data_IF_620855666240
#
_entry.id   IF_620855666240
#
_cell.length_a   1.000
_cell.length_b   1.000
_cell.length_c   1.000
_cell.angle_alpha   90.00
_cell.angle_beta   90.00
_cell.angle_gamma   90.00
#
_symmetry.space_group_name_H-M   'P 1'
#
loop_
_entity.id
_entity.type
_entity.pdbx_description
1 polymer ?
#
# COMPACT_ATOMS: atom_id res chain seq x y z
N UNK A 1 -3.05 10.95 20.71
CA UNK A 1 -1.94 10.01 20.99
C UNK A 1 -1.33 10.60 20.18
N UNK A 2 0.24 10.39 20.83
CA UNK A 2 1.61 11.01 20.70
C UNK A 2 2.13 10.09 19.72
N UNK A 3 2.28 10.92 18.37
CA UNK A 3 2.80 10.59 16.91
C UNK A 3 3.98 10.51 16.79
N UNK A 4 5.15 9.47 16.20
CA UNK A 4 6.55 10.01 16.05
C UNK A 4 7.10 11.65 15.25
N UNK A 5 5.95 11.67 14.82
CA UNK A 5 6.14 13.50 14.39
C UNK A 5 6.47 14.44 15.69
N UNK A 6 5.42 14.56 16.41
CA UNK A 6 5.66 14.71 17.98
C UNK A 6 7.06 14.63 18.62
N UNK A 7 8.11 14.03 18.42
CA UNK A 7 9.75 13.98 18.52
C UNK A 7 10.35 14.56 18.12
N UNK A 8 9.85 15.21 16.91
CA UNK A 8 10.80 15.85 15.52
C UNK A 8 9.95 17.54 16.24
N UNK A 9 8.74 17.75 16.28
CA UNK A 9 7.55 18.75 15.88
C UNK A 9 7.76 19.58 17.36
N UNK A 10 8.47 18.73 18.38
CA UNK A 10 8.34 19.79 19.55
C UNK A 10 10.17 20.05 19.74
N UNK A 11 11.01 20.20 18.88
CA UNK A 11 12.13 20.76 18.85
C UNK A 11 11.82 22.03 18.03
N UNK A 12 11.17 22.01 17.20
CA UNK A 12 11.21 23.63 16.62
C UNK A 12 9.64 24.63 17.82
N UNK A 13 10.46 25.22 18.19
CA UNK A 13 10.17 26.01 19.21
C UNK A 13 10.37 27.02 18.62
N UNK A 14 9.10 28.13 18.83
CA UNK A 14 9.47 29.55 18.02
C UNK A 14 10.69 30.16 19.04
N UNK A 15 11.35 31.17 18.64
CA UNK A 15 12.22 32.35 19.49
C UNK A 15 13.40 31.48 20.39
N UNK A 16 13.89 30.61 20.05
CA UNK A 16 14.72 29.56 20.43
C UNK A 16 15.90 29.92 19.58
N UNK A 17 15.84 29.59 18.39
CA UNK A 17 16.95 29.96 17.33
C UNK A 17 16.23 30.34 16.07
N UNK A 18 16.84 31.95 15.60
CA UNK A 18 16.27 32.45 14.42
C UNK A 18 17.20 30.99 13.12
N UNK A 19 18.13 30.64 13.28
CA UNK A 19 18.89 29.67 12.30
C UNK A 19 18.71 28.42 13.29
N UNK A 20 18.36 27.27 12.25
CA UNK A 20 18.28 25.67 13.01
C UNK A 20 19.11 25.04 11.63
N UNK A 21 20.06 24.22 11.87
CA UNK A 21 20.42 23.53 10.85
C UNK A 21 20.12 21.73 11.57
N UNK A 22 19.45 21.30 10.45
CA UNK A 22 18.98 19.72 10.20
C UNK A 22 19.72 18.83 9.76
N UNK A 23 20.05 17.94 10.26
CA UNK A 23 20.69 16.70 9.57
C UNK A 23 19.51 15.62 9.36
N UNK A 24 19.11 15.09 7.92
CA UNK A 24 17.83 14.18 7.98
C UNK A 24 18.34 13.25 7.01
N UNK A 25 19.60 12.49 7.48
CA UNK A 25 19.98 11.12 6.47
C UNK A 25 18.59 10.32 5.56
N UNK A 26 17.67 10.53 6.76
CA UNK A 26 16.16 9.87 6.47
C UNK A 26 14.78 10.57 5.92
N UNK A 27 15.81 11.75 5.22
CA UNK A 27 13.96 12.46 4.60
C UNK A 27 13.46 12.62 5.72
N UNK A 28 13.11 12.67 6.91
CA UNK A 28 11.90 12.56 7.51
C UNK A 28 11.26 13.99 7.41
N UNK A 29 11.72 14.67 7.81
CA UNK A 29 11.26 16.58 7.36
C UNK A 29 10.81 16.69 6.05
N UNK A 30 10.24 16.03 5.05
CA UNK A 30 9.91 15.74 3.88
C UNK A 30 8.38 15.27 4.16
N UNK A 31 8.20 14.73 5.30
CA UNK A 31 7.26 13.95 4.99
C UNK A 31 5.39 15.12 5.46
N UNK A 32 4.80 14.82 4.60
CA UNK A 32 3.93 16.17 4.96
C UNK A 32 3.06 17.28 5.52
N UNK A 33 2.88 16.19 7.25
CA UNK A 33 2.24 16.57 8.42
C UNK A 33 3.76 17.26 8.98
N UNK A 34 4.98 16.56 8.99
CA UNK A 34 6.09 17.39 9.84
C UNK A 34 6.30 18.84 9.02
N UNK A 35 6.22 19.17 7.86
CA UNK A 35 6.27 20.06 7.13
C UNK A 35 5.64 20.94 7.31
N UNK A 36 3.98 20.64 7.52
CA UNK A 36 2.78 21.57 8.07
C UNK A 36 2.80 21.72 9.16
N UNK A 37 3.44 20.96 10.15
CA UNK A 37 3.40 21.39 11.73
C UNK A 37 5.06 22.25 11.88
N UNK A 38 5.85 22.37 10.67
CA UNK A 38 6.90 22.50 11.58
C UNK A 38 6.15 24.69 10.64
N UNK A 39 5.96 24.69 9.56
CA UNK A 39 5.23 25.87 8.88
C UNK A 39 4.11 26.35 9.94
N UNK A 40 3.23 25.65 10.62
CA UNK A 40 2.14 26.37 11.76
C UNK A 40 2.81 26.85 12.81
N UNK A 41 4.34 26.27 12.77
CA UNK A 41 4.48 26.80 14.10
C UNK A 41 5.87 27.92 13.77
N UNK A 42 5.28 28.52 12.18
CA UNK A 42 6.19 29.42 11.60
C UNK A 42 7.47 29.69 11.42
N UNK A 43 8.14 28.32 11.12
CA UNK A 43 8.99 28.03 10.48
C UNK A 43 9.42 27.98 9.15
N UNK A 44 10.17 28.50 8.28
CA UNK A 44 10.39 28.17 6.78
C UNK A 44 11.76 27.49 6.79
N UNK A 45 11.37 26.60 5.36
CA UNK A 45 11.88 25.34 5.39
C UNK A 45 12.93 25.66 4.21
N UNK A 46 14.25 25.53 4.33
CA UNK A 46 15.02 25.83 3.10
C UNK A 46 15.67 24.39 2.58
N UNK A 47 15.75 23.26 1.55
CA UNK A 47 16.66 22.32 1.68
C UNK A 47 18.26 22.86 1.12
N UNK A 48 19.33 22.53 1.64
CA UNK A 48 20.75 22.42 0.94
C UNK A 48 20.76 21.21 -0.06
N UNK A 49 20.60 21.68 -1.28
CA UNK A 49 20.99 20.87 -2.00
C UNK A 49 22.15 21.19 -3.25
N UNK A 50 21.85 22.76 -3.70
CA UNK A 50 22.59 23.58 -4.54
C UNK A 50 23.19 24.96 -3.59
N UNK A 51 25.09 24.95 -3.76
CA UNK A 51 24.97 26.26 -2.68
C UNK A 51 24.77 27.08 -3.09
N UNK A 52 24.90 27.37 -4.94
CA UNK A 52 24.39 28.98 -5.12
C UNK A 52 23.31 29.10 -4.90
N UNK A 53 22.19 28.08 -5.14
CA UNK A 53 20.41 28.60 -4.81
C UNK A 53 20.13 28.92 -3.77
N UNK A 54 20.77 27.99 -2.97
CA UNK A 54 20.51 28.08 -1.50
C UNK A 54 20.78 29.33 -0.92
N UNK A 55 22.44 29.60 -1.50
CA UNK A 55 22.79 31.05 -0.71
C UNK A 55 22.16 32.29 -1.01
N UNK A 56 21.65 32.10 -2.68
CA UNK A 56 21.18 33.13 -3.00
C UNK A 56 19.30 33.59 -2.16
N UNK A 57 18.79 32.08 -1.94
CA UNK A 57 17.21 32.03 -1.52
C UNK A 57 17.65 32.52 0.48
N UNK A 58 18.47 32.14 1.19
CA UNK A 58 19.03 32.35 2.55
C UNK A 58 19.58 33.86 2.53
N UNK A 59 20.13 34.70 1.38
CA UNK A 59 20.66 36.57 1.71
C UNK A 59 18.90 37.37 1.30
N UNK A 60 18.46 36.46 0.20
CA UNK A 60 17.19 37.18 -0.14
C UNK A 60 16.05 37.75 0.92
N UNK A 61 15.62 36.34 1.18
CA UNK A 61 14.62 36.23 2.02
C UNK A 61 14.91 36.01 3.68
N UNK A 62 15.88 35.84 3.93
CA UNK A 62 16.25 35.58 5.59
C UNK A 62 17.35 36.79 6.07
N UNK A 63 18.28 37.23 5.89
CA UNK A 63 19.38 37.65 6.24
C UNK A 63 19.23 38.93 6.05
N UNK A 64 18.61 39.38 5.02
CA UNK A 64 18.22 40.78 4.48
C UNK A 64 17.09 41.27 5.67
N UNK A 65 16.01 40.30 6.03
CA UNK A 65 14.82 40.50 7.16
C UNK A 65 15.72 40.70 8.16
N UNK A 66 16.43 39.68 8.78
CA UNK A 66 17.36 39.72 9.95
C UNK A 66 18.06 41.08 9.78
N UNK A 67 18.95 41.35 8.79
CA UNK A 67 19.74 42.75 9.07
C UNK A 67 18.92 43.75 9.43
N UNK A 68 17.60 43.63 9.00
CA UNK A 68 16.19 45.08 8.90
C UNK A 68 15.73 44.85 10.66
N UNK A 69 16.23 43.83 11.12
CA UNK A 69 15.78 43.17 12.82
C UNK A 69 14.42 43.13 12.45
N UNK A 70 13.69 41.82 11.56
CA UNK A 70 12.86 41.04 11.50
C UNK A 70 12.76 40.07 12.34
N UNK A 71 11.73 39.41 12.93
CA UNK A 71 11.84 38.14 13.77
C UNK A 71 11.27 37.02 12.10
N UNK A 72 12.34 36.74 11.90
CA UNK A 72 11.96 34.88 11.07
C UNK A 72 12.74 33.77 11.45
N UNK A 73 12.04 32.65 11.93
CA UNK A 73 12.69 31.56 11.99
C UNK A 73 12.94 30.38 10.60
N UNK A 74 14.62 30.23 10.64
CA UNK A 74 14.87 29.85 8.85
C UNK A 74 15.01 28.16 9.87
N UNK A 75 14.59 26.64 8.90
CA UNK A 75 15.14 26.03 9.04
C UNK A 75 15.92 25.22 8.10
N UNK A 76 17.15 24.90 8.03
CA UNK A 76 18.02 24.44 6.94
C UNK A 76 18.24 23.10 6.56
N UNK A 77 17.69 22.61 6.00
CA UNK A 77 17.47 20.58 5.90
C UNK A 77 18.57 19.96 4.97
N UNK A 78 19.54 19.91 5.64
CA UNK A 78 20.79 18.91 5.17
C UNK A 78 20.22 17.39 4.79
N UNK A 79 19.86 16.73 3.55
CA UNK A 79 19.98 15.23 3.10
C UNK A 79 21.42 14.74 2.71
N UNK A 80 22.28 14.60 3.99
CA UNK A 80 23.27 14.22 3.26
C UNK A 80 23.19 12.54 4.22
N UNK A 81 23.46 11.87 3.37
CA UNK A 81 23.93 10.15 4.16
C UNK A 81 25.03 10.23 5.18
N UNK A 82 25.67 11.13 5.16
CA UNK A 82 26.53 11.31 6.38
C UNK A 82 26.25 11.99 7.71
N UNK A 83 25.02 12.23 7.67
CA UNK A 83 24.73 12.94 8.92
C UNK A 83 25.70 14.26 9.20
N UNK A 84 26.70 14.49 8.14
CA UNK A 84 27.16 15.61 8.59
C UNK A 84 27.47 16.97 8.06
N UNK A 85 26.91 17.94 9.13
CA UNK A 85 26.51 19.48 8.91
C UNK A 85 27.69 19.92 8.35
N UNK A 86 28.91 19.64 8.60
CA UNK A 86 30.30 20.59 8.19
C UNK A 86 30.32 20.34 6.79
N UNK A 87 29.52 19.89 5.58
CA UNK A 87 29.18 20.43 4.58
C UNK A 87 28.79 21.59 4.13
N UNK A 88 27.65 22.37 5.74
CA UNK A 88 27.38 23.59 5.29
C UNK A 88 28.32 24.51 5.34
N UNK A 89 27.86 25.59 4.65
CA UNK A 89 29.00 27.81 5.15
C UNK A 89 29.36 27.17 6.50
N UNK A 90 30.42 27.70 6.71
CA UNK A 90 30.87 27.60 8.28
C UNK A 90 30.15 29.26 9.23
N UNK A 91 30.00 30.19 8.16
CA UNK A 91 28.83 31.01 8.96
C UNK A 91 27.80 30.61 9.68
N UNK A 92 26.83 29.71 8.85
CA UNK A 92 25.90 29.99 9.34
C UNK A 92 26.18 28.28 10.24
N UNK A 93 27.01 27.48 10.52
CA UNK A 93 27.29 26.37 11.50
C UNK A 93 27.86 27.10 12.70
N UNK A 94 28.64 28.18 12.79
CA UNK A 94 28.44 29.10 13.62
C UNK A 94 27.19 30.02 14.30
N UNK A 95 26.41 29.84 13.74
CA UNK A 95 25.14 31.31 14.19
C UNK A 95 23.96 30.08 14.00
N UNK A 96 23.74 28.60 13.83
CA UNK A 96 22.73 27.89 13.37
C UNK A 96 22.46 26.97 14.86
N UNK A 97 21.70 26.81 15.55
CA UNK A 97 21.35 25.49 16.53
C UNK A 97 21.15 24.20 15.22
N UNK A 98 22.00 23.28 16.52
CA UNK A 98 22.52 21.98 14.97
C UNK A 98 21.16 20.95 16.00
N UNK A 99 20.42 20.54 14.90
CA UNK A 99 19.54 18.99 15.15
C UNK A 99 20.13 18.04 14.04
N UNK A 100 19.45 16.88 14.59
CA UNK A 100 19.55 15.84 13.47
C UNK A 100 18.32 14.86 13.94
N UNK A 101 17.96 14.40 12.74
CA UNK A 101 16.57 12.92 13.13
C UNK A 101 16.86 11.98 11.93
N UNK A 102 17.01 10.68 12.53
CA UNK A 102 17.08 10.02 11.83
C UNK A 102 16.07 8.47 12.48
N UNK A 103 15.51 7.33 12.16
CA UNK A 103 14.75 6.84 12.33
C UNK A 103 15.39 5.63 12.85
N UNK A 104 16.60 5.60 13.91
CA UNK A 104 17.16 5.28 14.65
C UNK A 104 16.92 5.54 16.10
N UNK A 105 16.41 6.64 15.96
CA UNK A 105 16.40 7.72 17.34
C UNK A 105 14.76 7.71 17.70
N UNK A 106 13.96 7.56 16.68
CA UNK A 106 12.47 7.33 16.75
C UNK A 106 12.26 6.17 16.70
N UNK A 107 12.97 4.50 16.57
CA UNK A 107 12.88 3.61 16.62
C UNK A 107 13.80 2.96 17.16
N UNK A 108 14.21 2.90 18.49
CA UNK A 108 15.58 2.99 19.51
C UNK A 108 15.68 1.12 19.05
N UNK A 109 14.88 0.63 19.46
CA UNK A 109 14.59 -0.63 19.71
C UNK A 109 14.65 -1.96 18.16
N UNK A 110 14.32 -1.31 17.24
CA UNK A 110 14.40 -1.84 15.98
C UNK A 110 15.50 -1.87 15.49
N UNK A 111 16.02 -2.88 14.56
CA UNK A 111 17.15 -2.75 13.54
C UNK A 111 16.85 -1.70 12.41
N UNK A 112 17.82 -0.54 12.38
CA UNK A 112 17.48 0.62 11.29
C UNK A 112 17.49 -0.53 10.18
N UNK A 113 18.84 -0.95 9.46
CA UNK A 113 18.30 -1.03 8.09
C UNK A 113 16.69 -1.79 7.74
N UNK A 114 16.14 -2.65 8.70
CA UNK A 114 14.77 -3.05 8.65
C UNK A 114 13.86 -1.91 8.34
N UNK A 115 14.11 -0.55 9.29
CA UNK A 115 12.99 0.07 9.75
C UNK A 115 13.42 1.08 8.13
N UNK A 116 14.28 1.53 8.01
CA UNK A 116 15.10 2.20 6.47
C UNK A 116 14.32 1.46 5.43
N UNK A 117 13.83 0.13 5.61
CA UNK A 117 13.44 -0.52 3.88
C UNK A 117 12.02 0.13 4.01
N UNK A 118 11.61 0.28 4.74
CA UNK A 118 9.60 0.59 4.93
C UNK A 118 9.69 1.70 4.39
N UNK A 119 7.98 1.91 3.55
CA UNK A 119 8.01 2.93 3.35
C UNK A 119 7.23 3.72 4.21
N UNK A 120 7.09 4.78 3.82
CA UNK A 120 6.70 5.98 5.16
C UNK A 120 5.43 6.57 5.59
N UNK A 121 4.11 5.67 5.10
CA UNK A 121 2.83 5.20 5.51
C UNK A 121 3.09 4.22 6.33
N UNK A 122 4.09 3.46 6.72
CA UNK A 122 4.18 2.10 7.30
C UNK A 122 4.91 2.75 8.88
N UNK A 123 5.35 3.26 8.96
CA UNK A 123 5.83 4.28 10.57
C UNK A 123 5.02 4.19 11.33
N UNK A 124 3.55 4.86 10.99
CA UNK A 124 2.52 4.85 11.37
C UNK A 124 2.34 3.81 12.50
N UNK A 125 2.22 2.90 11.90
CA UNK A 125 1.55 1.79 12.46
C UNK A 125 2.66 1.32 13.12
N UNK A 126 3.80 1.17 12.61
CA UNK A 126 5.18 0.35 13.31
C UNK A 126 5.39 1.20 14.68
N UNK A 127 5.13 2.26 14.43
CA UNK A 127 5.69 3.20 16.09
C UNK A 127 4.34 3.35 17.03
N UNK A 128 2.96 2.99 16.54
CA UNK A 128 1.51 2.30 17.27
C UNK A 128 2.27 1.10 18.15
N UNK A 129 2.54 0.03 17.22
CA UNK A 129 3.26 -1.22 17.61
C UNK A 129 4.19 -1.40 18.40
N UNK A 130 5.26 -0.56 18.02
CA UNK A 130 6.42 -0.49 19.35
C UNK A 130 5.78 0.35 20.52
N UNK A 131 5.30 1.04 20.56
CA UNK A 131 4.65 1.39 22.12
C UNK A 131 3.72 0.61 22.90
N UNK A 132 2.56 -0.13 21.68
CA UNK A 132 1.54 -1.31 22.21
C UNK A 132 2.43 -2.06 23.10
N UNK A 133 3.64 -2.97 22.22
CA UNK A 133 4.38 -4.16 22.49
C UNK A 133 5.36 -4.54 23.32
N UNK A 134 5.95 -2.87 22.99
CA UNK A 134 7.60 -2.84 23.75
C UNK A 134 8.47 -3.98 23.90
N UNK A 135 8.87 -4.50 22.19
CA UNK A 135 9.79 -5.26 22.36
C UNK A 135 10.45 -5.71 22.79
N UNK A 136 11.42 -4.95 23.64
CA UNK A 136 13.01 -4.81 23.93
C UNK A 136 13.87 -4.78 22.66
N UNK A 137 15.28 -5.05 23.14
CA UNK A 137 16.14 -4.34 21.99
C UNK A 137 16.25 -5.85 20.77
N UNK A 138 15.85 -5.87 19.22
CA UNK A 138 15.42 -6.99 18.65
C UNK A 138 16.82 -6.61 17.59
N UNK A 139 17.70 -7.42 17.52
CA UNK A 139 17.86 -7.31 15.93
C UNK A 139 16.84 -7.75 14.63
N UNK A 140 18.05 -7.98 13.54
CA UNK A 140 17.01 -7.71 11.86
C UNK A 140 16.35 -8.82 12.04
N UNK A 141 16.70 -10.31 12.47
CA UNK A 141 15.03 -11.00 12.02
C UNK A 141 14.75 -10.81 13.01
N UNK A 142 14.27 -10.67 14.37
CA UNK A 142 13.18 -10.51 15.00
C UNK A 142 12.65 -8.43 15.02
N UNK A 143 13.22 -7.78 14.52
CA UNK A 143 12.50 -6.79 13.65
C UNK A 143 12.09 -7.28 12.52
N UNK A 144 12.54 -7.99 11.64
CA UNK A 144 10.96 -8.21 10.46
C UNK A 144 9.79 -9.30 10.91
N UNK A 145 10.63 -10.06 11.88
CA UNK A 145 8.96 -10.57 11.86
C UNK A 145 7.78 -9.96 13.20
N UNK A 146 8.46 -8.70 13.72
CA UNK A 146 7.97 -7.80 14.06
C UNK A 146 7.11 -7.29 13.53
N UNK A 147 7.89 -6.55 12.62
CA UNK A 147 7.14 -5.74 11.31
C UNK A 147 6.03 -6.27 10.42
N UNK A 148 6.50 -8.03 10.13
CA UNK A 148 5.42 -8.81 9.82
C UNK A 148 4.14 -8.79 10.04
N UNK A 149 4.32 -9.13 11.48
CA UNK A 149 3.28 -9.12 12.43
C UNK A 149 2.47 -7.71 12.82
N UNK A 150 2.99 -7.07 12.58
CA UNK A 150 2.48 -5.78 13.62
C UNK A 150 2.13 -4.56 12.57
N UNK A 151 2.78 -4.39 11.41
CA UNK A 151 2.90 -3.64 10.23
C UNK A 151 1.70 -4.26 9.26
N UNK A 152 1.86 -5.32 8.88
CA UNK A 152 1.28 -6.03 7.71
C UNK A 152 0.29 -7.45 7.95
N UNK A 153 -0.01 -7.49 9.32
CA UNK A 153 -0.64 -8.40 10.04
C UNK A 153 -0.52 -9.52 9.62
N UNK A 154 0.64 -10.29 9.17
CA UNK A 154 1.19 -11.57 8.56
C UNK A 154 2.24 -11.97 9.67
N UNK A 155 1.61 -12.66 10.52
CA UNK A 155 2.16 -14.45 11.55
C UNK A 155 2.66 -15.39 10.45
N UNK A 156 4.06 -15.43 10.60
CA UNK A 156 4.26 -16.91 9.26
C UNK A 156 4.03 -17.80 9.94
N UNK A 157 4.36 -17.90 11.59
CA UNK A 157 4.51 -19.37 12.32
C UNK A 157 3.48 -19.57 12.88
N UNK A 158 1.41 -18.69 12.59
CA UNK A 158 0.38 -19.29 12.65
C UNK A 158 -0.31 -20.29 10.94
N UNK A 159 1.05 -20.30 10.03
CA UNK A 159 0.65 -20.48 8.59
C UNK A 159 0.83 -21.74 9.01
N UNK A 160 -0.27 -23.13 9.38
CA UNK A 160 0.19 -24.55 8.91
C UNK A 160 -0.69 -25.25 8.23
N UNK A 161 -1.38 -24.16 6.84
CA UNK A 161 -2.67 -25.12 6.38
C UNK A 161 -2.40 -24.16 4.97
N UNK A 162 -2.75 -25.13 4.06
CA UNK A 162 -3.24 -24.42 2.64
C UNK A 162 -3.66 -22.91 2.66
N UNK A 163 -5.31 -22.93 3.41
CA UNK A 163 -5.87 -21.96 3.78
C UNK A 163 -5.43 -20.74 4.15
N UNK A 164 -4.86 -20.47 5.66
CA UNK A 164 -3.87 -19.52 5.97
C UNK A 164 -3.00 -18.75 4.95
N UNK A 165 -2.15 -19.88 4.18
CA UNK A 165 -1.46 -19.19 3.12
C UNK A 165 -2.05 -18.82 2.19
N UNK A 166 -3.16 -18.96 2.33
CA UNK A 166 -3.91 -18.65 0.43
C UNK A 166 -4.81 -17.13 0.73
N UNK A 167 -5.37 -17.19 2.15
CA UNK A 167 -5.66 -15.63 2.68
C UNK A 167 -4.66 -14.91 3.00
N UNK A 168 -3.35 -15.03 3.10
CA UNK A 168 -2.57 -13.66 3.27
C UNK A 168 -2.16 -13.46 2.06
N UNK A 169 -1.86 -14.48 0.65
CA UNK A 169 -1.59 -14.13 -0.49
C UNK A 169 -2.60 -13.03 -1.25
N UNK A 170 -3.88 -13.64 -0.79
CA UNK A 170 -5.11 -12.99 -1.42
C UNK A 170 -5.27 -11.69 -1.09
N UNK A 171 -5.03 -11.57 0.25
CA UNK A 171 -5.16 -10.31 0.85
C UNK A 171 -3.99 -9.53 0.47
N UNK A 172 -2.88 -9.56 0.80
CA UNK A 172 -1.46 -9.06 0.15
C UNK A 172 -1.87 -8.38 -1.74
N UNK A 173 -2.56 -9.50 -2.24
CA UNK A 173 -2.08 -8.94 -3.72
C UNK A 173 -3.59 -8.52 -4.18
N UNK A 174 -4.76 -8.65 -3.52
CA UNK A 174 -5.89 -8.07 -3.26
C UNK A 174 -5.31 -6.39 -3.07
N UNK A 175 -5.30 -6.05 -2.16
CA UNK A 175 -5.28 -4.93 -1.78
C UNK A 175 -3.54 -4.32 -2.50
N UNK A 176 -2.97 -4.70 -2.89
CA UNK A 176 -1.76 -4.61 -3.36
C UNK A 176 -0.43 -3.98 -2.45
N UNK A 177 -0.82 -4.99 -1.61
CA UNK A 177 0.40 -4.43 -0.65
C UNK A 177 1.59 -4.50 -0.86
N UNK A 178 2.96 -3.24 -0.63
CA UNK A 178 3.94 -3.27 -1.22
C UNK A 178 4.93 -3.60 0.29
N UNK A 179 5.35 -4.98 0.59
CA UNK A 179 5.86 -5.33 1.64
C UNK A 179 7.50 -5.26 0.68
N UNK A 180 8.58 -4.74 1.49
CA UNK A 180 10.08 -4.63 1.13
C UNK A 180 10.59 -6.21 0.78
N UNK A 181 11.76 -6.53 -0.21
CA UNK A 181 11.61 -7.87 -0.26
C UNK A 181 12.49 -8.67 0.76
N UNK A 182 13.24 -7.97 1.91
CA UNK A 182 13.94 -8.03 2.92
C UNK A 182 12.81 -8.84 3.74
N UNK A 183 11.86 -8.52 4.10
CA UNK A 183 10.70 -9.33 4.68
C UNK A 183 9.91 -10.37 3.84
N UNK A 184 9.89 -10.52 2.48
CA UNK A 184 9.18 -11.33 2.19
C UNK A 184 10.51 -12.89 1.79
N UNK A 185 11.97 -12.26 1.92
CA UNK A 185 12.76 -13.42 2.03
C UNK A 185 12.80 -14.06 3.72
N UNK A 186 12.26 -12.96 5.01
CA UNK A 186 12.05 -13.65 5.71
C UNK A 186 10.71 -14.56 6.02
N UNK A 187 10.10 -14.01 5.27
CA UNK A 187 8.49 -14.85 5.36
C UNK A 187 8.52 -16.26 4.51
N UNK A 188 9.47 -16.26 3.25
CA UNK A 188 9.60 -17.15 2.69
C UNK A 188 10.66 -17.99 3.38
N UNK A 189 11.88 -17.85 4.15
CA UNK A 189 12.84 -18.69 5.14
C UNK A 189 11.29 -19.03 6.56
N UNK A 190 10.64 -18.70 6.49
CA UNK A 190 9.98 -19.09 7.97
C UNK A 190 9.35 -20.08 7.19
N UNK A 191 8.18 -19.93 6.06
CA UNK A 191 7.78 -20.80 5.68
C UNK A 191 8.10 -22.36 4.99
N UNK A 192 9.07 -22.24 4.62
CA UNK A 192 9.78 -23.12 3.83
C UNK A 192 10.79 -23.78 5.19
N UNK A 193 10.72 -23.46 6.73
CA UNK A 193 10.80 -24.61 7.94
C UNK A 193 9.87 -25.61 7.81
N UNK A 194 9.11 -25.58 7.04
CA UNK A 194 7.30 -26.55 7.15
C UNK A 194 7.47 -26.97 5.91
N UNK A 195 7.64 -28.32 5.78
CA UNK A 195 7.35 -29.63 4.71
C UNK A 195 5.96 -29.10 3.99
N UNK A 196 5.11 -28.59 4.81
CA UNK A 196 3.02 -28.22 4.63
C UNK A 196 3.14 -27.71 3.32
N UNK A 197 4.49 -26.96 2.96
CA UNK A 197 4.28 -25.99 1.81
C UNK A 197 5.24 -25.88 0.67
N UNK A 198 5.76 -27.15 0.71
CA UNK A 198 6.91 -28.20 -0.22
C UNK A 198 6.34 -27.86 -1.77
N UNK A 199 5.44 -28.39 -2.00
CA UNK A 199 4.72 -28.52 -3.77
C UNK A 199 4.55 -26.64 -4.23
N UNK A 200 4.36 -25.60 -3.29
CA UNK A 200 3.75 -24.48 -3.36
C UNK A 200 5.24 -23.12 -4.16
N UNK A 201 4.96 -23.10 -4.70
CA UNK A 201 5.38 -21.94 -5.29
C UNK A 201 6.47 -20.59 -4.76
N UNK A 202 6.18 -20.70 -3.68
CA UNK A 202 6.60 -19.53 -2.84
C UNK A 202 6.44 -18.44 -2.95
N UNK A 203 8.28 -18.72 -3.59
CA UNK A 203 9.27 -17.61 -4.10
C UNK A 203 8.08 -16.77 -5.30
N UNK A 204 7.68 -17.47 -6.16
CA UNK A 204 6.91 -16.59 -6.88
C UNK A 204 5.16 -16.01 -6.83
N UNK A 205 4.74 -16.85 -5.82
CA UNK A 205 3.29 -16.74 -5.52
C UNK A 205 3.21 -15.12 -4.59
N UNK A 206 4.46 -15.21 -3.85
CA UNK A 206 4.79 -14.04 -2.77
C UNK A 206 5.34 -12.49 -3.64
N UNK A 207 6.13 -12.90 -4.77
CA UNK A 207 6.92 -11.50 -5.20
C UNK A 207 5.92 -11.34 -6.26
N UNK A 208 5.09 -11.73 -7.41
CA UNK A 208 4.41 -11.56 -8.15
C UNK A 208 2.93 -11.61 -7.95
N UNK A 209 2.15 -10.62 -8.66
CA UNK A 209 1.16 -10.45 -8.03
C UNK A 209 -0.02 -11.17 -9.22
N UNK A 210 0.72 -11.02 -10.63
CA UNK A 210 0.02 -11.42 -12.11
C UNK A 210 -0.04 -13.07 -11.74
N UNK A 211 1.60 -13.43 -11.32
CA UNK A 211 1.66 -14.75 -11.46
C UNK A 211 1.01 -15.55 -10.18
N UNK A 212 0.54 -14.66 -8.92
CA UNK A 212 -0.66 -15.22 -8.37
C UNK A 212 -2.12 -15.16 -8.39
N UNK A 213 -2.53 -14.61 -9.44
CA UNK A 213 -4.16 -14.22 -10.28
C UNK A 213 -3.97 -15.49 -10.93
N UNK A 214 -2.68 -15.70 -11.95
CA UNK A 214 -2.84 -16.33 -12.97
C UNK A 214 -3.13 -17.91 -12.29
N UNK A 215 -1.86 -18.46 -11.39
CA UNK A 215 -1.87 -19.39 -10.51
C UNK A 215 -3.72 -19.53 -9.58
N UNK A 216 -4.44 -18.72 -9.49
CA UNK A 216 -5.56 -19.18 -8.91
C UNK A 216 -6.58 -19.11 -10.10
N UNK A 217 -6.39 -18.48 -11.05
CA UNK A 217 -7.40 -18.70 -12.41
C UNK A 217 -7.02 -20.32 -13.34
N UNK A 218 -5.96 -20.62 -13.33
CA UNK A 218 -5.81 -21.51 -13.87
C UNK A 218 -6.36 -23.12 -12.38
N UNK A 219 -6.53 -22.79 -11.36
CA UNK A 219 -7.52 -23.93 -10.58
C UNK A 219 -8.33 -23.57 -10.57
N UNK A 220 -9.12 -22.74 -10.69
CA UNK A 220 -10.78 -22.26 -10.62
C UNK A 220 -11.45 -22.97 -11.31
N UNK A 221 -11.04 -23.66 -12.79
CA UNK A 221 -11.97 -24.69 -13.86
C UNK A 221 -11.84 -26.53 -13.02
N UNK A 222 -10.68 -26.35 -12.13
CA UNK A 222 -10.91 -27.62 -11.72
C UNK A 222 -11.46 -27.76 -10.75
N UNK A 223 -11.40 -26.65 -9.89
CA UNK A 223 -12.35 -26.58 -8.42
C UNK A 223 -13.63 -26.96 -9.00
N UNK A 224 -14.50 -25.91 -10.59
CA UNK A 224 -15.46 -26.49 -10.41
C UNK A 224 -16.17 -27.35 -11.28
N UNK A 225 -15.07 -28.47 -11.66
CA UNK A 225 -15.58 -29.52 -11.96
C UNK A 225 -15.73 -30.40 -11.09
N UNK A 226 -14.71 -30.53 -9.66
CA UNK A 226 -15.01 -31.29 -8.60
C UNK A 226 -15.71 -30.73 -7.48
N UNK A 227 -17.05 -29.98 -7.68
CA UNK A 227 -18.17 -29.11 -7.39
C UNK A 227 -19.28 -29.95 -7.90
N UNK A 228 -19.20 -30.46 -9.40
CA UNK A 228 -20.01 -30.90 -10.18
C UNK A 228 -20.03 -32.68 -9.69
N UNK A 229 -18.77 -32.86 -9.90
CA UNK A 229 -18.78 -34.66 -9.46
C UNK A 229 -18.69 -34.80 -7.90
N UNK A 230 -18.91 -34.21 -7.06
CA UNK A 230 -19.20 -34.64 -5.44
C UNK A 230 -20.87 -34.82 -5.26
N UNK A 231 -21.85 -34.12 -6.34
CA UNK A 231 -22.90 -34.63 -5.94
C UNK A 231 -23.35 -35.66 -7.01
N UNK A 232 -22.34 -35.88 -8.30
CA UNK A 232 -22.79 -37.12 -8.85
C UNK A 232 -21.57 -38.13 -8.71
N UNK A 233 -22.81 -39.16 -7.78
CA UNK A 233 -21.71 -40.13 -7.09
C UNK A 233 -21.67 -40.67 -8.63
N UNK A 234 -20.31 -41.17 -8.43
CA UNK A 234 -19.33 -42.09 -9.41
C UNK A 234 -17.98 -41.76 -9.69
N UNK A 235 -17.05 -41.92 -8.74
CA UNK A 235 -15.87 -41.95 -9.27
C UNK A 235 -15.44 -41.86 -10.69
N UNK A 236 -14.93 -40.75 -11.32
CA UNK A 236 -13.83 -40.39 -12.72
C UNK A 236 -12.61 -40.61 -12.16
N UNK A 237 -11.44 -41.09 -12.81
CA UNK A 237 -9.89 -41.47 -12.56
C UNK A 237 -9.33 -39.79 -12.96
N UNK A 238 -8.64 -39.28 -11.42
CA UNK A 238 -8.05 -38.08 -11.59
C UNK A 238 -7.06 -37.94 -13.65
N UNK A 239 -8.17 -37.17 -13.85
CA UNK A 239 -7.18 -36.49 -15.82
C UNK A 239 -6.51 -35.15 -14.73
N UNK A 240 -5.52 -35.66 -14.80
CA UNK A 240 -4.60 -34.87 -14.48
C UNK A 240 -4.41 -33.15 -15.82
N UNK A 241 -4.92 -32.22 -14.55
CA UNK A 241 -4.97 -30.94 -15.39
C UNK A 241 -3.89 -30.68 -16.44
N UNK A 242 -3.74 -30.93 -17.51
CA UNK A 242 -2.70 -30.62 -18.48
C UNK A 242 -2.83 -29.13 -19.23
N UNK A 243 -1.75 -28.55 -18.64
CA UNK A 243 -1.61 -26.79 -19.11
C UNK A 243 -1.73 -26.36 -18.23
N UNK A 244 -1.06 -26.40 -16.63
CA UNK A 244 -0.65 -25.31 -15.54
C UNK A 244 0.55 -24.80 -16.08
N UNK A 245 0.41 -23.52 -16.24
CA UNK A 245 1.96 -22.55 -16.47
C UNK A 245 2.57 -22.43 -15.06
N UNK A 246 1.78 -22.14 -14.36
CA UNK A 246 2.21 -22.44 -12.63
C UNK A 246 2.30 -23.57 -11.32
N UNK A 247 3.54 -24.41 -11.51
CA UNK A 247 3.27 -25.25 -10.32
C UNK A 247 2.61 -25.03 -9.31
N UNK A 248 2.55 -26.33 -8.67
CA UNK A 248 1.57 -26.38 -7.44
C UNK A 248 0.84 -27.02 -7.28
N UNK A 249 0.02 -26.80 -6.14
CA UNK A 249 -1.27 -27.84 -5.83
C UNK A 249 -2.40 -27.54 -6.04
N UNK A 250 -3.13 -28.94 -6.80
CA UNK A 250 -4.15 -28.45 -7.43
C UNK A 250 -4.99 -27.99 -7.48
N UNK A 251 -5.66 -28.77 -6.01
CA UNK A 251 -6.78 -28.42 -5.42
C UNK A 251 -6.45 -27.04 -3.94
N UNK A 252 -7.32 -26.35 -4.40
CA UNK A 252 -6.94 -24.61 -3.67
C UNK A 252 -8.26 -25.08 -2.70
N UNK A 253 -8.45 -24.75 -1.06
CA UNK A 253 -9.45 -24.25 -0.49
C UNK A 253 -10.34 -23.01 -0.88
N UNK A 254 -11.16 -22.69 -2.55
CA UNK A 254 -11.92 -21.98 -2.90
C UNK A 254 -12.97 -22.26 -1.91
N UNK A 255 -13.95 -23.02 -1.68
CA UNK A 255 -14.30 -23.01 -0.68
C UNK A 255 -14.34 -22.72 0.83
N UNK A 256 -13.62 -22.44 1.40
CA UNK A 256 -13.53 -21.62 2.52
C UNK A 256 -14.12 -20.50 2.93
N UNK A 257 -14.97 -20.35 3.49
CA UNK A 257 -15.63 -18.51 3.83
C UNK A 257 -14.87 -17.30 3.09
N UNK A 258 -13.42 -17.07 4.20
CA UNK A 258 -12.30 -16.21 3.89
C UNK A 258 -12.16 -16.16 2.76
N UNK A 259 -12.41 -17.39 2.14
CA UNK A 259 -11.60 -16.90 0.54
C UNK A 259 -12.75 -16.85 -0.32
N UNK A 260 -13.81 -16.97 -0.14
CA UNK A 260 -14.74 -16.85 -1.15
C UNK A 260 -15.23 -15.37 -1.45
N UNK A 261 -15.18 -14.68 -0.11
CA UNK A 261 -15.09 -13.21 -0.10
C UNK A 261 -13.87 -12.56 -1.52
N UNK A 262 -12.88 -13.16 -1.08
CA UNK A 262 -11.78 -12.54 -1.99
C UNK A 262 -12.42 -13.00 -3.42
N UNK A 263 -12.72 -14.36 -3.94
CA UNK A 263 -13.00 -14.59 -5.16
C UNK A 263 -13.35 -13.81 -5.62
N UNK A 264 -14.46 -13.25 -4.91
CA UNK A 264 -16.04 -12.74 -5.12
C UNK A 264 -15.37 -11.22 -5.90
N UNK A 265 -14.65 -10.91 -5.14
CA UNK A 265 -14.21 -9.56 -5.21
C UNK A 265 -13.12 -9.61 -6.65
N UNK A 266 -12.51 -10.72 -7.04
CA UNK A 266 -11.44 -10.80 -7.66
C UNK A 266 -11.81 -10.66 -9.10
N UNK A 267 -13.40 -11.46 -9.32
CA UNK A 267 -14.09 -11.81 -10.47
C UNK A 267 -14.70 -10.51 -11.01
N UNK A 268 -15.45 -9.78 -9.52
CA UNK A 268 -16.59 -8.95 -9.65
C UNK A 268 -15.41 -7.91 -10.52
N UNK A 269 -14.35 -7.18 -10.00
CA UNK A 269 -13.14 -6.53 -10.40
C UNK A 269 -12.48 -6.30 -11.77
N UNK A 270 -12.70 -8.00 -12.49
CA UNK A 270 -11.80 -8.42 -13.46
C UNK A 270 -10.35 -8.00 -13.34
N UNK A 271 -10.11 -8.45 -12.01
CA UNK A 271 -8.86 -9.04 -11.67
C UNK A 271 -8.65 -10.66 -11.86
N UNK A 272 -10.21 -11.87 -11.90
CA UNK A 272 -10.05 -13.14 -12.33
C UNK A 272 -11.97 -12.94 -13.51
N UNK A 273 -11.42 -14.03 -14.28
CA UNK A 273 -12.04 -14.11 -15.59
C UNK A 273 -12.94 -15.10 -15.30
N UNK A 274 -14.07 -15.09 -15.60
CA UNK A 274 -15.44 -16.00 -15.44
C UNK A 274 -14.79 -17.11 -16.27
N UNK A 275 -15.52 -18.52 -16.24
CA UNK A 275 -14.80 -19.20 -17.64
C UNK A 275 -16.11 -20.01 -17.87
N UNK A 276 -16.14 -20.50 -19.15
CA UNK A 276 -17.26 -21.20 -19.57
C UNK A 276 -17.59 -23.00 -18.95
N UNK A 277 -18.57 -23.30 -18.58
CA UNK A 277 -18.56 -24.75 -18.08
C UNK A 277 -20.08 -25.57 -18.53
N UNK A 278 -19.95 -27.04 -18.79
CA UNK A 278 -20.75 -27.69 -19.61
C UNK A 278 -22.36 -27.47 -18.25
N UNK A 279 -22.00 -27.39 -16.76
CA UNK A 279 -22.97 -27.65 -15.56
C UNK A 279 -23.16 -26.23 -15.18
N UNK A 280 -22.70 -24.84 -16.41
CA UNK A 280 -23.13 -23.52 -15.51
C UNK A 280 -24.73 -23.27 -15.23
N UNK A 281 -26.08 -23.72 -15.43
CA UNK A 281 -27.26 -24.16 -15.23
C UNK A 281 -27.30 -24.26 -13.50
N UNK A 282 -26.38 -25.25 -13.24
CA UNK A 282 -25.65 -25.94 -11.81
C UNK A 282 -25.30 -25.08 -10.87
N UNK A 283 -24.21 -24.64 -11.38
CA UNK A 283 -22.99 -23.73 -11.03
C UNK A 283 -23.60 -22.60 -10.70
N UNK A 284 -24.34 -21.83 -11.16
CA UNK A 284 -24.90 -20.57 -10.82
C UNK A 284 -25.74 -20.54 -9.86
N UNK A 285 -26.82 -21.11 -9.24
CA UNK A 285 -26.84 -21.62 -7.93
C UNK A 285 -26.43 -21.74 -6.91
N UNK A 286 -25.28 -21.72 -7.12
CA UNK A 286 -24.02 -21.81 -5.83
C UNK A 286 -23.21 -20.56 -6.21
N UNK A 287 -22.58 -20.18 -4.55
CA UNK A 287 -21.59 -19.01 -4.52
C UNK A 287 -20.92 -18.88 -5.57
N UNK A 288 -20.00 -20.01 -6.52
CA UNK A 288 -19.22 -19.87 -7.60
C UNK A 288 -20.11 -19.50 -8.92
N UNK A 289 -20.90 -18.66 -9.06
CA UNK A 289 -21.69 -18.05 -10.17
C UNK A 289 -20.97 -16.76 -10.57
N UNK A 290 -20.26 -16.12 -9.84
CA UNK A 290 -19.66 -15.06 -10.42
C UNK A 290 -18.37 -15.03 -11.37
N UNK A 291 -17.94 -16.24 -10.92
CA UNK A 291 -16.60 -16.98 -11.59
C UNK A 291 -17.05 -18.17 -13.32
N UNK A 292 -18.34 -18.27 -12.94
CA UNK A 292 -18.99 -19.02 -14.31
C UNK A 292 -19.07 -18.05 -15.28
N UNK A 293 -19.71 -18.03 -16.63
CA UNK A 293 -19.86 -17.54 -17.63
C UNK A 293 -21.10 -17.68 -17.86
N UNK A 294 -22.30 -17.27 -18.01
CA UNK A 294 -24.01 -17.25 -18.14
C UNK A 294 -24.68 -16.35 -19.24
N UNK A 295 -25.53 -16.37 -19.60
CA UNK A 295 -25.94 -15.74 -20.62
C UNK A 295 -26.05 -13.93 -20.33
N UNK A 296 -25.74 -13.25 -21.18
CA UNK A 296 -24.68 -12.43 -21.82
C UNK A 296 -25.48 -11.31 -20.63
N UNK A 297 -26.30 -11.07 -20.93
CA UNK A 297 -27.07 -9.53 -20.71
C UNK A 297 -27.86 -9.25 -19.18
N UNK A 298 -28.27 -10.41 -18.89
CA UNK A 298 -28.92 -10.72 -17.57
C UNK A 298 -27.49 -10.28 -16.32
N UNK A 299 -26.73 -11.11 -16.98
CA UNK A 299 -25.44 -11.35 -15.54
C UNK A 299 -24.41 -9.99 -15.90
N UNK A 300 -24.56 -9.64 -16.73
CA UNK A 300 -23.68 -8.46 -17.16
C UNK A 300 -24.37 -6.82 -16.52
N UNK A 301 -25.49 -6.53 -16.07
CA UNK A 301 -26.88 -5.83 -15.84
C UNK A 301 -26.36 -5.97 -14.42
N UNK A 302 -26.56 -7.57 -13.31
CA UNK A 302 -26.13 -7.95 -11.95
C UNK A 302 -24.73 -7.74 -11.58
N UNK A 303 -23.93 -7.72 -12.47
CA UNK A 303 -22.11 -7.84 -12.31
C UNK A 303 -22.07 -5.85 -11.94
N UNK A 304 -22.41 -5.05 -13.11
CA UNK A 304 -22.55 -4.15 -12.81
C UNK A 304 -22.90 -3.21 -11.48
N UNK A 305 -24.23 -3.52 -11.37
CA UNK A 305 -24.82 -3.17 -10.14
C UNK A 305 -24.11 -3.61 -9.02
N UNK A 306 -23.17 -4.65 -8.82
CA UNK A 306 -22.71 -5.30 -7.41
C UNK A 306 -21.51 -4.68 -7.44
N UNK A 307 -20.53 -4.11 -8.99
CA UNK A 307 -19.32 -3.43 -8.79
C UNK A 307 -20.18 -1.72 -8.62
N UNK A 308 -20.62 -1.46 -9.11
CA UNK A 308 -21.53 -0.09 -8.10
C UNK A 308 -21.40 0.12 -6.78
N UNK A 309 -22.35 -0.59 -6.27
CA UNK A 309 -22.20 -0.96 -4.25
C UNK A 309 -20.91 -1.46 -4.01
N UNK A 310 -20.22 -2.21 -4.76
CA UNK A 310 -18.78 -2.52 -3.92
C UNK A 310 -18.21 -1.21 -4.41
N UNK A 311 -18.01 -0.39 -4.78
CA UNK A 311 -17.22 0.95 -5.56
C UNK A 311 -17.99 2.05 -4.52
N UNK A 312 -19.02 2.22 -4.26
CA UNK A 312 -19.66 3.09 -3.16
C UNK A 312 -18.95 2.74 -1.63
N UNK A 313 -19.19 1.48 -1.58
CA UNK A 313 -18.76 0.83 -0.02
C UNK A 313 -16.94 1.10 0.49
N UNK A 314 -16.68 1.32 -0.91
CA UNK A 314 -14.92 1.40 -1.06
C UNK A 314 -14.30 2.83 -1.48
N UNK A 315 -15.12 3.78 -1.27
CA UNK A 315 -14.43 4.99 -1.73
C UNK A 315 -13.32 5.21 -0.58
N UNK A 316 -12.22 5.31 -0.70
CA UNK A 316 -11.03 6.09 0.12
C UNK A 316 -11.54 7.23 1.48
N UNK A 317 -11.15 6.70 2.70
CA UNK A 317 -11.45 8.18 3.59
C UNK A 317 -10.90 9.34 3.37
N UNK A 318 -10.91 10.40 3.73
CA UNK A 318 -10.35 11.85 3.80
C UNK A 318 -8.61 11.36 4.35
N UNK A 319 -8.79 10.43 5.11
CA UNK A 319 -6.94 9.96 5.75
C UNK A 319 -6.40 9.09 4.87
N UNK A 320 -7.01 8.59 3.97
CA UNK A 320 -6.83 6.97 3.07
C UNK A 320 -5.47 7.25 2.24
N UNK A 321 -4.28 6.76 1.99
CA UNK A 321 -3.18 6.83 1.75
C UNK A 321 -3.44 6.64 0.12
N UNK A 322 -2.13 7.03 -0.44
CA UNK A 322 -2.16 7.61 -1.81
C UNK A 322 -2.59 5.69 -2.52
N UNK A 323 -2.16 4.80 -1.95
CA UNK A 323 -2.35 3.19 -2.27
C UNK A 323 -3.62 3.23 -2.37
N UNK A 324 -4.53 3.16 -1.72
CA UNK A 324 -6.01 3.23 -1.23
C UNK A 324 -6.60 3.26 -2.42
N UNK A 325 -6.57 4.98 -2.75
CA UNK A 325 -6.78 5.32 -4.42
C UNK A 325 -6.47 4.40 -5.69
N UNK A 326 -4.88 4.56 -5.61
CA UNK A 326 -4.90 3.09 -6.37
C UNK A 326 -5.74 2.03 -6.48
N UNK A 327 -5.74 1.58 -5.61
CA UNK A 327 -6.75 -0.01 -5.61
C UNK A 327 -8.13 0.41 -6.12
N UNK A 328 -8.36 1.42 -5.82
CA UNK A 328 -9.69 1.72 -5.92
C UNK A 328 -10.02 2.01 -7.38
N UNK A 329 -9.02 2.76 -7.87
CA UNK A 329 -8.71 2.88 -9.43
C UNK A 329 -9.26 2.03 -10.42
N UNK A 330 -8.38 0.56 -9.88
CA UNK A 330 -8.33 -0.78 -10.80
C UNK A 330 -9.98 -0.62 -11.11
N UNK A 331 -10.85 -0.73 -9.44
CA UNK A 331 -12.19 -1.12 -9.79
C UNK A 331 -12.86 -0.27 -10.66
N UNK A 332 -12.94 0.84 -10.56
CA UNK A 332 -13.06 1.96 -11.32
C UNK A 332 -12.84 1.91 -12.49
N UNK A 333 -11.94 1.63 -13.01
CA UNK A 333 -11.05 1.38 -14.73
C UNK A 333 -12.11 -0.24 -15.22
N UNK A 334 -12.54 -1.03 -14.46
CA UNK A 334 -13.15 -2.47 -14.15
C UNK A 334 -14.98 -1.46 -14.88
N UNK A 335 -15.08 -0.85 -14.07
CA UNK A 335 -16.48 0.49 -13.61
C UNK A 335 -16.80 0.46 -15.28
N UNK A 336 -15.79 1.44 -15.67
CA UNK A 336 -15.93 1.85 -17.01
C UNK A 336 -15.62 1.18 -18.15
N UNK A 337 -15.16 0.43 -18.23
CA UNK A 337 -15.27 -0.70 -19.68
C UNK A 337 -16.33 -0.84 -19.42
N UNK A 338 -17.09 -1.75 -18.27
CA UNK A 338 -18.50 -2.32 -18.06
C UNK A 338 -19.80 -1.35 -19.03
N UNK A 339 -19.44 -0.34 -18.62
CA UNK A 339 -20.12 0.94 -19.02
C UNK A 339 -20.03 1.07 -20.43
N UNK A 340 -18.76 1.52 -20.71
CA UNK A 340 -18.81 1.41 -22.47
C UNK A 340 -19.21 0.71 -22.82
N UNK A 341 -18.82 -0.71 -22.56
CA UNK A 341 -19.41 -2.01 -23.21
C UNK A 341 -20.92 -2.23 -23.69
N UNK A 342 -21.63 -1.68 -22.24
CA UNK A 342 -22.96 -1.47 -22.65
C UNK A 342 -23.58 -0.46 -23.06
N UNK A 343 -24.53 -0.84 -23.87
CA UNK A 343 -25.23 0.07 -24.84
C UNK A 343 -25.95 0.62 -23.57
N UNK A 344 -26.03 1.20 -22.61
CA UNK A 344 -26.98 1.21 -21.37
C UNK A 344 -28.34 2.26 -22.06
N UNK A 345 -29.21 1.88 -21.64
CA UNK A 345 -30.46 2.98 -22.03
C UNK A 345 -30.27 3.84 -21.36
N UNK A 346 -30.67 5.47 -21.25
CA UNK A 346 -30.45 6.41 -21.11
C UNK A 346 -31.39 6.57 -19.62
N UNK A 347 -32.58 5.76 -19.10
CA UNK A 347 -33.24 5.93 -18.15
C UNK A 347 -33.37 4.56 -16.76
N UNK A 348 -32.41 3.99 -17.17
CA UNK A 348 -32.49 2.72 -16.17
C UNK A 348 -31.68 3.39 -14.38
N UNK A 349 -32.32 2.44 -13.54
CA UNK A 349 -32.29 3.33 -12.46
C UNK A 349 -30.31 2.95 -12.28
N UNK A 350 -29.54 2.19 -12.94
CA UNK A 350 -28.31 1.80 -12.75
C UNK A 350 -27.48 2.82 -13.05
N UNK A 351 -27.97 4.06 -14.44
CA UNK A 351 -27.40 5.00 -14.33
C UNK A 351 -27.22 6.30 -13.94
N UNK A 352 -28.53 6.25 -12.95
CA UNK A 352 -28.33 7.21 -11.71
C UNK A 352 -27.58 7.37 -10.19
N UNK A 353 -27.39 5.41 -10.25
CA UNK A 353 -26.18 4.92 -9.17
C UNK A 353 -24.49 5.30 -9.60
N UNK A 354 -24.78 4.94 -10.89
CA UNK A 354 -23.26 5.41 -11.48
C UNK A 354 -22.94 7.06 -11.14
N UNK A 355 -23.79 8.30 -11.70
CA UNK A 355 -23.35 9.27 -11.75
C UNK A 355 -23.82 9.89 -10.76
N UNK A 356 -24.47 9.59 -9.15
CA UNK A 356 -24.10 9.45 -7.76
C UNK A 356 -22.74 9.10 -7.83
N UNK A 357 -22.72 7.84 -8.05
CA UNK A 357 -21.39 7.21 -7.40
C UNK A 357 -19.80 8.51 -8.02
N UNK A 358 -19.80 8.78 -9.29
CA UNK A 358 -19.56 9.65 -9.61
C UNK A 358 -18.83 11.01 -8.99
N UNK A 359 -20.16 11.30 -8.67
CA UNK A 359 -19.94 12.61 -8.13
C UNK A 359 -19.21 12.42 -6.60
N UNK A 360 -19.60 11.42 -6.23
CA UNK A 360 -19.49 11.28 -4.51
C UNK A 360 -17.36 11.05 -4.88
N UNK A 361 -17.07 10.11 -5.43
CA UNK A 361 -15.46 9.86 -6.27
C UNK A 361 -14.96 11.42 -6.31
N UNK A 362 -15.44 11.97 -7.18
CA UNK A 362 -15.19 13.41 -8.13
C UNK A 362 -14.75 14.24 -6.69
N UNK A 363 -16.01 13.86 -5.74
CA UNK A 363 -15.78 15.42 -4.54
C UNK A 363 -14.91 14.76 -3.31
N UNK A 364 -14.60 13.48 -3.16
CA UNK A 364 -13.85 12.77 -2.16
C UNK A 364 -12.04 12.89 -2.91
N UNK A 365 -12.16 12.75 -3.85
CA UNK A 365 -10.65 12.78 -4.67
C UNK A 365 -10.11 14.01 -4.48
N UNK A 366 -11.04 14.61 -5.12
CA UNK A 366 -10.75 16.04 -5.13
C UNK A 366 -10.10 17.01 -3.63
N UNK A 367 -10.78 16.81 -2.45
CA UNK A 367 -10.74 17.14 -1.76
C UNK A 367 -9.61 16.27 -1.04
N UNK A 368 -9.46 15.09 -1.34
CA UNK A 368 -8.13 14.30 -0.43
C UNK A 368 -6.80 14.39 -1.17
N UNK A 369 -6.87 15.06 -2.55
CA UNK A 369 -5.81 15.53 -3.90
C UNK A 369 -5.16 16.76 -3.07
N UNK A 370 -6.50 17.86 -2.65
CA UNK A 370 -5.83 19.37 -2.53
C UNK A 370 -5.45 19.56 -0.88
N UNK A 371 -5.53 18.67 0.07
CA UNK A 371 -5.02 18.24 1.20
C UNK A 371 -3.41 17.16 1.35
N UNK A 372 -3.33 16.27 0.21
CA UNK A 372 -2.46 15.53 0.20
C UNK A 372 -1.71 15.81 -0.73
N UNK A 373 -1.35 17.12 -1.75
CA UNK A 373 -0.57 17.11 -2.96
C UNK A 373 0.56 17.62 -2.63
N UNK A 374 1.57 18.41 -1.67
CA UNK A 374 2.59 18.72 -1.37
C UNK A 374 2.79 17.24 -0.68
N UNK A 375 2.86 16.28 0.06
CA UNK A 375 3.33 15.07 0.50
C UNK A 375 3.51 14.28 -0.76
N UNK A 376 2.53 14.36 -1.74
CA UNK A 376 2.69 13.49 -2.89
C UNK A 376 4.02 13.29 -3.57
N UNK A 377 4.20 14.84 -3.94
CA UNK A 377 5.60 15.51 -4.72
C UNK A 377 7.00 15.28 -4.09
N UNK A 378 6.98 15.03 -2.58
CA UNK A 378 8.12 14.38 -2.11
C UNK A 378 8.15 13.03 -1.84
N UNK A 379 7.13 12.50 -2.34
CA UNK A 379 7.39 10.78 -2.04
C UNK A 379 9.20 10.48 -3.56
N UNK A 380 9.11 8.83 -2.84
CA UNK A 380 10.52 8.62 -4.19
C UNK A 380 9.75 7.98 -5.22
N UNK A 381 10.90 8.58 -6.21
CA UNK A 381 10.38 8.47 -7.84
C UNK A 381 9.71 6.40 -7.99
N UNK A 382 10.42 5.54 -7.27
CA UNK A 382 10.11 4.58 -7.67
C UNK A 382 9.58 3.93 -6.43
N UNK A 383 8.41 3.01 -6.68
CA UNK A 383 7.34 3.71 -7.94
C UNK A 383 7.20 4.82 -8.20
N UNK A 384 6.79 4.95 -9.41
CA UNK A 384 6.32 6.38 -10.06
C UNK A 384 4.68 6.49 -9.17
N UNK A 385 4.99 7.88 -8.37
CA UNK A 385 3.43 8.02 -7.99
C UNK A 385 2.69 9.19 -8.86
N UNK A 386 3.65 10.52 -8.84
CA UNK A 386 3.57 11.38 -9.26
C UNK A 386 4.24 11.11 -11.10
N UNK A 387 3.37 11.79 -12.17
CA UNK A 387 3.96 11.98 -13.71
C UNK A 387 5.37 12.41 -14.07
N UNK A 388 5.60 13.32 -12.92
CA UNK A 388 7.32 14.11 -13.07
C UNK A 388 8.27 12.83 -12.43
N UNK A 389 7.65 11.33 -11.95
CA UNK A 389 8.56 10.58 -11.55
C UNK A 389 8.49 9.19 -12.62
N UNK A 390 8.25 9.53 -13.79
CA UNK A 390 7.92 8.83 -14.70
C UNK A 390 9.23 9.61 -16.02
N UNK A 391 10.17 8.25 -16.07
CA UNK A 391 11.40 9.57 -16.74
C UNK A 391 11.28 9.80 -18.46
#
# INVERSE_FOLDING_TARGET
>A
MSSWRDQILKEFTPKVSRLTLVADPDSLLLEEKILEGIREQGFELIPFEDHVAFRYAYELKFRSRWDRGEETDLVVVLRSQASDLACLPYDLLQAGRKLSFNLGDIFPHLSYPVVAALDRGDLDVLYEAQKRHAPGQMGDNATKEFVLRHVFEIAPELIKQPTGLLRVLLRRHYRGLRIPAILDERFIQILRQDNTFEDWPIETLISDREAFFTFLQERWPIFLNSKVTKEETGTREDQKPYGLTIKGPVDLPFDHHDIRVYMDNLFLEGLLHSVSHEHADFLTKTWVRIGVRTEPSKDRSRRLNMLIKNLQASIPAEDARHGDWFHFARGWAELAVQVYRQVIAPEDMATQSLKSLQTQVDVAFASWLARRYAGLVNLPPVPPVMLHHIP
#
